data_IF_713899110784
#
_entry.id   IF_713899110784
#
_cell.length_a   1.000
_cell.length_b   1.000
_cell.length_c   1.000
_cell.angle_alpha   90.00
_cell.angle_beta   90.00
_cell.angle_gamma   90.00
#
_symmetry.space_group_name_H-M   'P 1'
#
loop_
_entity.id
_entity.type
_entity.pdbx_description
1 polymer ?
#
# COMPACT_ATOMS: atom_id res chain seq x y z
N UNK A 1 17.99 6.05 34.10
CA UNK A 1 18.59 6.20 32.81
C UNK A 1 19.31 5.04 32.51
N UNK A 2 20.58 4.80 32.86
CA UNK A 2 21.22 3.33 32.80
C UNK A 2 20.36 1.86 32.74
N UNK A 3 19.60 1.75 33.31
CA UNK A 3 18.94 0.57 32.97
C UNK A 3 17.02 0.40 31.92
N UNK A 4 17.09 1.66 31.38
CA UNK A 4 16.18 2.06 30.37
C UNK A 4 16.96 2.25 29.49
N UNK A 5 18.24 2.27 29.19
CA UNK A 5 18.95 1.76 28.08
C UNK A 5 19.90 0.60 28.30
N UNK A 6 19.89 -0.10 29.06
CA UNK A 6 20.26 -1.62 29.34
C UNK A 6 18.97 -2.78 28.78
N UNK A 7 17.56 -2.29 29.06
CA UNK A 7 16.46 -2.86 28.73
C UNK A 7 16.43 -2.56 27.20
N UNK A 8 16.97 -1.52 26.54
CA UNK A 8 16.48 -0.79 25.04
C UNK A 8 17.86 -2.11 24.14
N UNK A 9 19.26 -1.83 24.94
CA UNK A 9 19.85 -3.07 24.24
C UNK A 9 19.69 -4.03 24.34
N UNK A 10 19.16 -5.08 25.46
CA UNK A 10 18.50 -6.24 25.74
C UNK A 10 17.65 -6.76 24.24
N UNK A 11 15.95 -6.00 24.71
CA UNK A 11 15.60 -5.92 23.08
C UNK A 11 16.08 -5.30 21.75
N UNK A 12 17.08 -4.93 21.89
CA UNK A 12 17.16 -5.01 20.25
C UNK A 12 18.26 -6.03 19.75
N UNK A 13 18.83 -7.39 20.61
CA UNK A 13 19.52 -8.27 20.61
C UNK A 13 19.39 -8.97 18.97
N UNK A 14 17.37 -9.47 19.49
CA UNK A 14 16.97 -10.45 18.35
C UNK A 14 16.68 -9.69 16.96
N UNK A 15 16.70 -8.19 17.01
CA UNK A 15 17.24 -7.95 15.57
C UNK A 15 18.33 -7.75 15.09
N UNK A 16 18.92 -7.67 15.69
CA UNK A 16 20.62 -7.46 15.37
C UNK A 16 20.85 -8.82 14.85
N UNK A 17 20.56 -10.01 16.38
CA UNK A 17 20.89 -11.68 15.15
C UNK A 17 19.67 -11.99 14.11
N UNK A 18 18.88 -11.19 14.41
CA UNK A 18 18.21 -11.51 12.55
C UNK A 18 18.68 -10.90 11.38
N UNK A 19 19.14 -9.80 11.03
CA UNK A 19 20.14 -9.08 10.61
C UNK A 19 21.16 -9.34 10.75
N UNK A 20 22.10 -10.02 10.96
CA UNK A 20 23.46 -10.73 10.93
C UNK A 20 22.85 -11.86 10.02
N UNK A 21 21.80 -12.88 10.33
CA UNK A 21 21.27 -13.81 9.66
C UNK A 21 21.08 -13.50 8.06
N UNK A 22 20.22 -12.14 7.80
CA UNK A 22 20.24 -11.71 6.41
C UNK A 22 21.14 -11.10 5.93
N UNK A 23 22.37 -10.41 6.57
CA UNK A 23 23.69 -10.42 5.92
C UNK A 23 24.57 -11.22 5.40
N UNK A 24 24.77 -12.51 5.60
CA UNK A 24 24.81 -13.81 4.93
C UNK A 24 24.04 -14.39 3.87
N UNK A 25 22.89 -14.29 3.97
CA UNK A 25 21.73 -14.46 3.23
C UNK A 25 21.97 -13.56 2.12
N UNK A 26 22.50 -12.32 2.32
CA UNK A 26 22.36 -10.92 1.41
C UNK A 26 24.20 -11.01 0.29
N UNK A 27 24.91 -11.75 1.54
CA UNK A 27 26.26 -12.24 0.95
C UNK A 27 26.62 -13.34 -0.12
N UNK A 28 25.23 -14.50 0.24
CA UNK A 28 24.91 -15.72 -0.40
C UNK A 28 24.11 -15.41 -1.75
N UNK A 29 23.67 -14.66 -1.94
CA UNK A 29 23.03 -14.33 -3.16
C UNK A 29 23.45 -13.29 -4.05
N UNK A 30 24.10 -12.18 -3.32
CA UNK A 30 25.39 -11.49 -4.89
C UNK A 30 26.35 -12.38 -5.06
N UNK A 31 26.99 -13.16 -4.17
CA UNK A 31 27.74 -13.96 -5.03
C UNK A 31 27.52 -14.88 -5.86
N UNK A 32 26.47 -15.36 -5.70
CA UNK A 32 25.66 -16.56 -6.88
C UNK A 32 25.30 -15.71 -7.94
N UNK A 33 24.88 -14.79 -7.82
CA UNK A 33 23.96 -14.04 -9.11
C UNK A 33 22.71 -14.38 -9.33
N UNK A 34 21.91 -14.66 -8.39
CA UNK A 34 20.20 -15.68 -8.31
C UNK A 34 19.49 -14.42 -8.10
N UNK A 35 19.92 -13.20 -7.64
CA UNK A 35 19.04 -11.77 -7.48
C UNK A 35 19.00 -11.64 -9.18
N UNK A 36 20.34 -11.58 -10.08
CA UNK A 36 20.26 -11.13 -11.33
C UNK A 36 19.55 -12.06 -12.21
N UNK A 37 19.74 -13.59 -12.22
CA UNK A 37 19.33 -14.87 -12.59
C UNK A 37 17.65 -14.60 -12.84
N UNK A 38 17.34 -14.29 -11.34
CA UNK A 38 15.75 -14.49 -11.54
C UNK A 38 15.13 -12.89 -11.99
N UNK A 39 15.93 -11.67 -11.81
CA UNK A 39 15.47 -11.05 -12.30
C UNK A 39 15.29 -11.08 -14.07
N UNK A 40 16.20 -11.27 -14.30
CA UNK A 40 16.28 -11.85 -15.94
C UNK A 40 14.94 -12.66 -16.20
N UNK A 41 14.62 -13.55 -15.66
CA UNK A 41 13.72 -14.86 -15.38
C UNK A 41 12.40 -14.30 -15.73
N UNK A 42 12.19 -13.23 -14.65
CA UNK A 42 11.04 -12.25 -14.46
C UNK A 42 10.80 -11.45 -15.84
N UNK A 43 11.92 -10.63 -16.04
CA UNK A 43 11.72 -9.87 -17.20
C UNK A 43 10.72 -10.73 -18.06
N UNK A 44 11.58 -11.94 -18.75
CA UNK A 44 10.89 -12.60 -19.64
C UNK A 44 8.93 -12.76 -20.07
N UNK A 45 8.48 -12.85 -18.55
CA UNK A 45 7.00 -12.84 -18.03
C UNK A 45 6.68 -11.60 -18.13
N UNK A 46 7.65 -10.49 -17.46
CA UNK A 46 6.93 -8.91 -17.10
C UNK A 46 7.33 -8.24 -18.41
N UNK A 47 8.09 -8.59 -18.98
CA UNK A 47 8.01 -7.15 -20.17
C UNK A 47 7.38 -6.40 -20.96
N UNK A 48 6.36 -7.44 -21.03
CA UNK A 48 4.81 -6.73 -21.65
C UNK A 48 4.34 -5.53 -20.90
N UNK A 49 3.93 -5.70 -19.62
CA UNK A 49 3.36 -5.01 -18.79
C UNK A 49 3.85 -4.19 -17.50
N UNK A 50 4.04 -3.07 -17.30
CA UNK A 50 4.54 -2.67 -15.97
C UNK A 50 4.13 -2.62 -15.14
N UNK A 51 2.25 -3.01 -14.94
CA UNK A 51 1.32 -2.87 -14.45
C UNK A 51 1.28 -4.60 -13.50
N UNK A 52 1.98 -5.05 -14.52
CA UNK A 52 1.80 -6.73 -14.17
C UNK A 52 2.85 -7.47 -13.44
N UNK A 53 3.84 -6.07 -13.30
CA UNK A 53 5.43 -6.54 -12.92
C UNK A 53 5.14 -6.12 -11.59
N UNK A 54 4.32 -4.88 -11.40
CA UNK A 54 4.14 -4.21 -10.33
C UNK A 54 3.33 -5.06 -9.08
N UNK A 55 1.95 -5.75 -9.53
CA UNK A 55 1.50 -6.84 -8.92
C UNK A 55 2.39 -7.93 -8.44
N UNK A 56 3.10 -8.38 -9.21
CA UNK A 56 3.44 -9.83 -9.23
C UNK A 56 4.89 -9.30 -7.81
N UNK A 57 5.90 -8.44 -8.06
CA UNK A 57 6.48 -7.65 -6.96
C UNK A 57 5.46 -7.58 -5.80
N UNK A 58 4.38 -6.76 -6.05
CA UNK A 58 3.65 -6.89 -4.77
C UNK A 58 3.18 -7.99 -3.90
N UNK A 59 2.81 -9.11 -4.64
CA UNK A 59 2.77 -10.33 -4.14
C UNK A 59 3.80 -11.02 -3.60
N UNK A 60 4.83 -10.76 -4.18
CA UNK A 60 6.36 -11.66 -3.98
C UNK A 60 6.82 -11.11 -2.75
N UNK A 61 6.48 -9.64 -2.57
CA UNK A 61 6.92 -8.72 -1.24
C UNK A 61 5.96 -9.16 -0.13
N UNK A 62 4.60 -9.38 -0.33
CA UNK A 62 3.89 -9.67 0.58
C UNK A 62 4.51 -10.71 1.09
N UNK A 63 4.29 -12.12 0.36
CA UNK A 63 4.90 -13.27 1.04
C UNK A 63 6.13 -13.32 1.74
N UNK A 64 7.34 -12.70 1.18
CA UNK A 64 8.44 -12.43 1.68
C UNK A 64 8.88 -12.02 3.24
N UNK A 65 7.59 -10.90 3.11
CA UNK A 65 7.65 -9.87 4.43
C UNK A 65 6.92 -10.72 5.49
N UNK A 66 6.25 -11.58 5.14
CA UNK A 66 5.31 -12.70 6.22
C UNK A 66 6.19 -12.77 7.59
N UNK A 67 6.12 -12.51 8.82
CA UNK A 67 7.18 -12.79 10.10
C UNK A 67 8.09 -12.77 10.35
N UNK A 68 8.48 -11.59 9.52
CA UNK A 68 10.19 -11.26 9.91
C UNK A 68 10.23 -9.37 10.43
N UNK A 69 11.13 -9.50 10.99
CA UNK A 69 11.11 -7.90 11.48
C UNK A 69 11.54 -6.70 10.62
N UNK A 70 10.80 -5.96 10.85
CA UNK A 70 10.63 -4.73 9.18
C UNK A 70 11.93 -4.22 8.58
N UNK A 71 13.04 -4.45 9.36
CA UNK A 71 14.77 -4.17 9.22
C UNK A 71 15.04 -5.17 8.20
N UNK A 72 14.65 -6.73 8.50
CA UNK A 72 15.08 -7.69 8.05
C UNK A 72 14.32 -8.17 6.68
N UNK A 73 13.24 -7.70 6.73
CA UNK A 73 12.04 -7.59 5.38
C UNK A 73 12.29 -6.94 4.32
N UNK A 74 12.56 -5.95 4.84
CA UNK A 74 13.52 -4.62 3.92
C UNK A 74 14.60 -5.32 2.84
N UNK A 75 15.64 -5.54 4.27
CA UNK A 75 17.03 -5.80 3.48
C UNK A 75 16.89 -6.90 2.76
N UNK A 76 16.47 -8.09 2.84
CA UNK A 76 16.21 -9.32 1.96
C UNK A 76 15.07 -8.56 0.41
N UNK A 77 13.66 -7.80 0.51
CA UNK A 77 13.31 -7.03 -0.69
C UNK A 77 14.15 -6.38 -1.39
N UNK A 78 15.11 -5.70 -0.70
CA UNK A 78 15.71 -4.39 -1.04
C UNK A 78 16.89 -5.92 -2.28
N UNK A 79 17.04 -6.84 -1.85
CA UNK A 79 18.52 -7.61 -2.05
C UNK A 79 17.65 -8.23 -3.91
N UNK A 80 16.30 -8.45 -3.38
CA UNK A 80 15.91 -9.60 -4.77
C UNK A 80 14.76 -8.86 -5.27
N UNK A 81 14.69 -7.83 -4.87
CA UNK A 81 13.13 -7.47 -5.31
C UNK A 81 13.55 -6.08 -5.84
N UNK A 82 14.25 -5.44 -5.63
CA UNK A 82 15.37 -3.90 -5.78
C UNK A 82 16.22 -4.13 -7.34
N UNK A 83 16.35 -5.28 -7.59
CA UNK A 83 17.24 -5.25 -8.61
C UNK A 83 16.13 -5.42 -10.27
N UNK A 84 15.23 -6.22 -9.69
CA UNK A 84 13.92 -6.34 -10.57
C UNK A 84 13.06 -5.10 -10.69
N UNK A 85 13.38 -4.21 -9.92
CA UNK A 85 12.48 -2.64 -10.36
C UNK A 85 13.44 -1.97 -11.01
N UNK A 86 14.84 -1.88 -10.27
CA UNK A 86 15.64 -1.00 -11.38
C UNK A 86 15.90 -1.23 -12.57
N UNK A 87 15.64 -2.80 -12.95
CA UNK A 87 15.73 -3.14 -14.18
C UNK A 87 14.37 -2.53 -14.98
N UNK A 88 13.61 -2.77 -14.76
CA UNK A 88 11.90 -2.21 -15.22
C UNK A 88 12.23 -0.45 -15.12
N UNK A 89 13.57 0.39 -15.03
CA UNK A 89 13.27 1.57 -14.93
C UNK A 89 12.48 2.23 -13.70
N UNK A 90 12.41 1.82 -12.91
CA UNK A 90 11.74 2.88 -11.62
C UNK A 90 12.71 3.36 -11.18
N UNK A 91 12.10 4.45 -10.49
CA UNK A 91 13.48 5.39 -9.92
C UNK A 91 13.23 4.60 -8.41
N UNK A 92 15.07 4.64 -8.52
CA UNK A 92 15.37 3.32 -7.31
C UNK A 92 14.58 3.69 -5.87
N UNK A 93 14.41 5.42 -5.75
CA UNK A 93 13.53 5.86 -4.47
C UNK A 93 11.80 5.15 -4.16
N UNK A 94 11.59 5.14 -5.52
CA UNK A 94 10.32 4.67 -5.67
C UNK A 94 10.23 3.23 -5.67
N UNK A 95 11.33 2.66 -5.90
CA UNK A 95 11.12 0.75 -5.54
C UNK A 95 11.41 0.57 -4.55
N UNK A 96 12.86 1.52 -3.53
CA UNK A 96 12.73 0.76 -2.12
C UNK A 96 11.51 1.37 -1.14
N UNK A 97 10.71 2.42 -1.67
CA UNK A 97 9.88 2.79 -0.64
C UNK A 97 8.36 1.93 -1.21
N UNK A 98 8.64 1.19 -2.60
CA UNK A 98 7.33 0.63 -3.10
C UNK A 98 7.06 -1.09 -1.94
N UNK A 99 8.39 -1.36 -2.50
CA UNK A 99 8.56 -2.72 -1.29
C UNK A 99 9.17 -2.73 0.09
N UNK A 100 9.09 -1.65 0.47
CA UNK A 100 9.16 -1.54 2.09
C UNK A 100 7.66 -1.12 2.39
N UNK A 101 7.39 -0.52 1.35
CA UNK A 101 5.56 -0.55 2.07
C UNK A 101 4.87 -1.53 2.03
N UNK A 102 5.01 -2.17 0.74
CA UNK A 102 4.38 -3.66 0.74
C UNK A 102 4.88 -4.85 1.43
N UNK A 103 6.01 -4.63 2.40
CA UNK A 103 6.86 -5.35 3.51
C UNK A 103 6.05 -4.92 4.70
N UNK A 104 5.10 -3.72 4.73
CA UNK A 104 5.33 -3.58 6.11
C UNK A 104 3.74 -3.68 6.07
N UNK A 105 2.90 -3.52 4.78
CA UNK A 105 1.13 -3.86 4.40
C UNK A 105 1.26 -5.61 4.34
N UNK A 106 2.30 -6.31 4.60
CA UNK A 106 2.37 -7.56 4.85
C UNK A 106 1.71 -8.37 6.24
N UNK A 107 1.78 -7.15 7.23
CA UNK A 107 0.94 -7.04 8.79
C UNK A 107 -0.24 -6.60 8.80
N UNK A 108 -0.74 -6.68 7.82
CA UNK A 108 -2.25 -6.16 7.73
C UNK A 108 -2.87 -7.22 6.90
N UNK A 109 -2.32 -7.93 6.31
CA UNK A 109 -2.76 -9.44 5.33
C UNK A 109 -3.14 -10.65 6.67
N UNK A 110 -4.55 -11.42 6.57
CA UNK A 110 -4.59 -12.39 7.00
C UNK A 110 -3.20 -13.16 6.12
N UNK A 111 -2.76 -14.39 6.59
CA UNK A 111 -2.85 -14.79 8.07
C UNK A 111 -1.88 -14.08 9.21
N UNK A 112 -1.37 -13.17 9.10
CA UNK A 112 -0.76 -12.54 9.87
C UNK A 112 -1.02 -11.21 10.62
N UNK A 113 -1.74 -10.38 10.17
CA UNK A 113 -2.66 -9.54 10.81
C UNK A 113 -2.29 -9.03 12.76
N UNK A 114 -1.42 -9.11 13.06
CA UNK A 114 -0.55 -9.10 14.75
C UNK A 114 -1.86 -7.96 15.03
N UNK A 115 -1.57 -6.78 14.26
CA UNK A 115 -2.66 -5.35 15.32
C UNK A 115 -4.18 -5.73 15.56
N UNK A 116 -4.44 -6.78 14.14
CA UNK A 116 -6.00 -6.49 14.24
C UNK A 116 -6.10 -8.46 15.29
N UNK A 117 -5.19 -9.36 15.45
CA UNK A 117 -5.38 -10.10 16.23
C UNK A 117 -5.86 -9.84 17.68
N UNK A 118 -4.73 -8.77 18.71
CA UNK A 118 -4.61 -8.08 19.60
C UNK A 118 -5.82 -7.40 19.77
N UNK A 119 -6.06 -6.59 18.85
CA UNK A 119 -7.44 -5.91 18.81
C UNK A 119 -8.27 -7.25 18.96
N UNK A 120 -8.99 -8.10 18.54
CA UNK A 120 -9.86 -8.77 18.51
C UNK A 120 -9.96 -9.75 20.52
N UNK A 121 -8.97 -9.94 21.05
CA UNK A 121 -8.36 -10.35 21.59
C UNK A 121 -9.32 -9.26 23.17
N UNK A 122 -8.75 -8.50 22.94
CA UNK A 122 -9.55 -6.90 23.53
C UNK A 122 -10.97 -7.02 23.50
N UNK A 123 -11.43 -6.72 21.89
CA UNK A 123 -12.81 -6.55 22.11
C UNK A 123 -13.66 -7.74 21.65
N UNK A 124 -13.03 -9.00 22.32
CA UNK A 124 -13.60 -10.58 22.99
C UNK A 124 -14.81 -10.81 21.20
N UNK A 125 -14.20 -10.35 20.08
CA UNK A 125 -14.21 -10.30 18.85
C UNK A 125 -13.73 -11.87 18.00
N UNK A 126 -14.15 -12.41 16.91
CA UNK A 126 -13.64 -13.32 16.15
C UNK A 126 -12.37 -12.86 15.78
N UNK A 127 -11.17 -13.67 15.73
CA UNK A 127 -9.97 -12.92 15.62
C UNK A 127 -9.95 -12.75 13.73
N UNK A 128 -10.74 -13.72 12.86
CA UNK A 128 -10.52 -14.14 11.96
C UNK A 128 -11.07 -13.19 10.92
N UNK A 129 -12.34 -12.75 11.79
CA UNK A 129 -13.26 -11.92 11.24
C UNK A 129 -13.25 -11.05 11.12
N UNK A 130 -12.59 -10.23 12.51
CA UNK A 130 -11.81 -9.04 12.55
C UNK A 130 -10.58 -8.76 11.57
N UNK A 131 -9.37 -9.74 11.12
CA UNK A 131 -8.54 -9.58 10.41
C UNK A 131 -8.98 -9.29 8.87
N UNK A 132 -10.22 -9.92 8.64
CA UNK A 132 -10.59 -9.87 7.41
C UNK A 132 -11.42 -8.84 7.01
N UNK A 133 -11.88 -8.07 8.00
CA UNK A 133 -12.70 -6.37 8.64
C UNK A 133 -11.56 -5.39 8.27
N UNK A 134 -10.21 -5.38 9.18
CA UNK A 134 -9.58 -5.04 8.90
C UNK A 134 -8.46 -5.14 7.37
N UNK A 135 -8.59 -5.50 7.13
CA UNK A 135 -7.86 -6.02 5.48
C UNK A 135 -8.62 -5.38 4.55
N UNK A 136 -10.32 -5.64 4.50
CA UNK A 136 -10.89 -4.76 3.62
C UNK A 136 -10.42 -3.54 3.81
N UNK A 137 -10.43 -2.82 4.91
CA UNK A 137 -9.96 -1.46 4.86
C UNK A 137 -8.98 -0.99 4.17
N UNK A 138 -7.83 -1.99 4.77
CA UNK A 138 -5.82 -1.48 4.67
C UNK A 138 -6.15 -1.35 2.88
N UNK A 139 -7.27 -2.41 2.08
CA UNK A 139 -7.01 -2.39 0.50
C UNK A 139 -6.99 -0.81 -0.11
N UNK A 140 -7.68 0.25 0.50
CA UNK A 140 -7.22 1.80 0.21
C UNK A 140 -5.62 1.66 0.26
N UNK A 141 -4.71 1.28 1.23
CA UNK A 141 -3.24 1.54 1.30
C UNK A 141 -2.68 0.79 0.30
N UNK A 142 -2.94 0.05 -0.67
CA UNK A 142 -2.12 -0.89 -1.20
C UNK A 142 -2.16 -0.32 -2.35
N UNK A 143 -3.28 0.80 -2.77
CA UNK A 143 -2.54 1.64 -4.30
C UNK A 143 -1.33 2.66 -3.66
N UNK A 144 -1.06 3.45 -3.31
CA UNK A 144 -0.14 4.37 -2.80
C UNK A 144 1.29 4.10 -2.88
N UNK A 145 1.54 3.01 -2.79
CA UNK A 145 3.00 2.56 -3.44
C UNK A 145 2.65 1.89 -5.20
N UNK A 146 1.85 2.18 -5.96
CA UNK A 146 1.55 2.06 -7.54
C UNK A 146 1.74 3.43 -7.30
N UNK A 147 0.90 4.76 -6.89
CA UNK A 147 1.03 5.81 -7.48
C UNK A 147 2.42 6.82 -6.97
N UNK A 148 3.30 6.22 -6.39
CA UNK A 148 4.80 6.24 -6.07
C UNK A 148 5.57 6.62 -7.26
N UNK A 149 5.34 4.93 -7.92
CA UNK A 149 5.83 4.29 -9.30
C UNK A 149 5.78 4.68 -10.30
N UNK A 150 4.03 5.15 -10.59
CA UNK A 150 3.53 6.16 -11.49
C UNK A 150 3.67 7.79 -11.65
N UNK A 151 3.59 8.31 -10.02
CA UNK A 151 3.92 9.88 -10.19
C UNK A 151 5.22 10.00 -8.90
N UNK A 152 6.09 10.08 -9.84
CA UNK A 152 7.45 10.33 -9.05
C UNK A 152 7.49 12.00 -8.90
N UNK A 153 6.70 12.93 -9.19
CA UNK A 153 6.27 13.98 -8.44
C UNK A 153 5.75 14.30 -6.80
N UNK A 154 4.96 12.71 -6.44
CA UNK A 154 4.92 12.93 -5.18
C UNK A 154 5.94 12.53 -4.16
N UNK A 155 7.31 12.35 -5.11
CA UNK A 155 8.66 11.98 -4.15
C UNK A 155 8.93 13.09 -4.04
N UNK A 156 8.54 14.36 -4.64
CA UNK A 156 9.19 15.63 -5.00
C UNK A 156 10.25 15.85 -5.61
N UNK A 157 10.30 14.48 -6.26
CA UNK A 157 11.11 14.21 -7.85
C UNK A 157 10.60 14.93 -9.02
N UNK A 158 11.33 15.46 -9.78
CA UNK A 158 10.95 16.08 -11.53
C UNK A 158 11.03 14.78 -12.11
N UNK A 159 9.73 14.33 -12.38
CA UNK A 159 9.61 12.67 -13.29
C UNK A 159 10.22 13.58 -14.77
N UNK A 160 10.23 14.12 -14.91
CA UNK A 160 10.75 14.72 -16.60
C UNK A 160 12.69 14.47 -16.80
N UNK A 161 13.17 15.23 -15.88
CA UNK A 161 14.27 14.62 -15.76
C UNK A 161 14.79 13.03 -15.40
N UNK A 162 13.89 12.26 -14.34
CA UNK A 162 14.38 11.06 -14.03
C UNK A 162 13.88 10.19 -15.05
N UNK A 163 12.65 10.67 -16.44
CA UNK A 163 12.84 9.71 -17.45
C UNK A 163 13.93 10.07 -18.59
N UNK A 164 14.88 11.39 -18.51
CA UNK A 164 15.48 11.46 -18.96
C UNK A 164 16.67 10.51 -19.31
N UNK A 165 16.86 10.45 -17.80
CA UNK A 165 18.08 9.67 -16.95
C UNK A 165 17.73 8.18 -17.43
N UNK A 166 16.72 7.53 -17.13
CA UNK A 166 16.04 5.92 -17.38
C UNK A 166 16.39 5.57 -18.99
N UNK A 167 16.16 7.04 -20.06
CA UNK A 167 16.50 6.81 -21.45
C UNK A 167 17.64 6.36 -21.46
N UNK A 168 18.96 7.07 -20.89
CA UNK A 168 20.18 7.73 -20.99
C UNK A 168 20.74 6.56 -20.50
N UNK A 169 20.58 5.71 -19.40
CA UNK A 169 21.04 4.93 -18.63
C UNK A 169 20.85 3.30 -19.52
N UNK A 170 19.63 3.35 -19.85
CA UNK A 170 18.99 1.86 -21.18
C UNK A 170 19.95 2.31 -22.59
N UNK A 171 20.36 3.56 -23.19
CA UNK A 171 20.87 3.57 -24.28
C UNK A 171 22.37 3.10 -24.12
N UNK A 172 22.83 2.53 -22.87
CA UNK A 172 24.59 2.59 -23.19
C UNK A 172 25.14 3.43 -22.92
N UNK A 173 24.91 5.33 -22.68
CA UNK A 173 25.24 5.92 -22.69
C UNK A 173 26.01 6.63 -21.16
N UNK A 174 26.82 5.85 -20.41
CA UNK A 174 27.35 5.79 -19.38
C UNK A 174 27.58 7.58 -18.62
N UNK A 175 28.34 8.11 -19.62
CA UNK A 175 28.62 9.81 -18.99
C UNK A 175 27.49 10.51 -19.05
N UNK A 176 26.52 10.34 -20.21
CA UNK A 176 25.77 11.15 -20.36
C UNK A 176 24.12 11.21 -18.94
N UNK A 177 24.69 9.27 -18.64
CA UNK A 177 23.56 8.80 -17.98
C UNK A 177 23.93 9.28 -16.38
N UNK A 178 25.12 9.71 -16.08
CA UNK A 178 25.62 10.16 -14.64
C UNK A 178 25.51 11.51 -14.40
N UNK A 179 25.36 12.13 -15.66
CA UNK A 179 25.46 13.68 -15.26
C UNK A 179 23.67 13.93 -15.31
N UNK A 180 23.16 13.23 -15.99
CA UNK A 180 21.57 13.72 -16.00
C UNK A 180 21.14 13.07 -14.39
N UNK A 181 21.58 11.93 -13.95
CA UNK A 181 21.44 11.33 -12.91
C UNK A 181 21.57 12.47 -11.65
N UNK A 182 22.92 13.33 -12.06
CA UNK A 182 23.00 14.14 -10.64
C UNK A 182 22.05 15.52 -10.74
N UNK A 183 21.45 15.47 -12.09
CA UNK A 183 20.56 16.56 -12.34
C UNK A 183 19.40 16.04 -11.65
N UNK A 184 18.85 14.82 -12.22
CA UNK A 184 17.34 14.40 -11.61
C UNK A 184 17.17 14.60 -10.03
N UNK A 185 18.69 13.70 -9.17
CA UNK A 185 18.63 14.18 -7.60
C UNK A 185 18.54 15.55 -7.02
N UNK A 186 19.13 16.38 -7.92
CA UNK A 186 19.12 18.03 -7.51
C UNK A 186 17.85 18.35 -7.71
N UNK A 187 16.92 18.06 -8.75
CA UNK A 187 15.88 19.00 -9.18
C UNK A 187 14.25 18.51 -8.36
N UNK A 188 13.97 19.45 -7.76
CA UNK A 188 12.63 19.25 -7.18
C UNK A 188 11.41 19.13 -8.46
N UNK A 189 10.86 18.56 -7.87
CA UNK A 189 8.93 18.49 -8.77
C UNK A 189 8.68 20.15 -9.25
N UNK A 190 8.47 20.32 -10.12
CA UNK A 190 8.18 21.96 -10.22
C UNK A 190 6.53 21.89 -9.73
N UNK A 191 6.12 23.08 -9.19
CA UNK A 191 5.05 23.24 -8.17
C UNK A 191 3.61 22.63 -8.66
N UNK A 192 3.50 22.87 -10.01
CA UNK A 192 2.18 22.67 -10.46
C UNK A 192 2.03 21.01 -10.73
N UNK A 193 3.02 20.34 -11.36
CA UNK A 193 2.68 19.19 -10.99
C UNK A 193 2.98 18.41 -9.83
N UNK A 194 3.23 18.49 -8.28
CA UNK A 194 3.17 18.59 -7.11
C UNK A 194 1.78 18.70 -6.95
N UNK A 195 1.11 19.81 -6.63
CA UNK A 195 -0.31 20.35 -6.34
C UNK A 195 -1.02 19.18 -7.29
N UNK A 196 -0.57 19.36 -9.01
CA UNK A 196 -2.25 18.39 -9.27
C UNK A 196 -1.63 16.73 -8.98
N UNK A 197 -0.49 16.41 -8.65
CA UNK A 197 -0.09 14.66 -8.34
C UNK A 197 -1.01 14.59 -6.52
N UNK A 198 -0.88 15.89 -5.74
CA UNK A 198 -1.18 15.86 -4.14
C UNK A 198 -2.91 15.87 -4.57
N UNK A 199 -3.65 16.57 -5.22
CA UNK A 199 -4.73 17.11 -5.26
C UNK A 199 -5.39 15.34 -5.93
N UNK A 200 -5.24 15.40 -7.02
CA UNK A 200 -5.65 13.78 -7.81
C UNK A 200 -5.30 12.59 -6.76
N UNK A 201 -4.03 12.27 -5.96
CA UNK A 201 -3.92 11.72 -5.22
C UNK A 201 -4.64 11.19 -3.89
N UNK A 202 -4.85 12.69 -3.28
CA UNK A 202 -6.03 13.07 -2.49
C UNK A 202 -7.73 11.61 -2.80
N UNK A 203 -8.05 13.00 -3.77
CA UNK A 203 -9.19 12.95 -4.72
C UNK A 203 -9.45 10.97 -5.33
N UNK A 204 -8.28 10.37 -5.23
CA UNK A 204 -8.22 9.17 -5.73
C UNK A 204 -8.53 8.44 -4.85
N UNK A 205 -7.44 8.22 -3.88
CA UNK A 205 -7.40 7.53 -2.19
C UNK A 205 -8.87 7.87 -1.69
N UNK A 206 -9.61 9.00 -1.60
CA UNK A 206 -10.72 9.10 -0.98
C UNK A 206 -12.23 8.59 -2.08
N UNK A 207 -11.72 8.53 -3.25
CA UNK A 207 -13.07 7.81 -3.86
C UNK A 207 -12.25 6.20 -3.72
N UNK A 208 -11.46 5.55 -3.76
CA UNK A 208 -11.19 3.95 -3.23
C UNK A 208 -11.71 3.89 -2.33
N UNK A 209 -11.83 4.81 -1.14
CA UNK A 209 -12.21 4.17 0.42
C UNK A 209 -13.28 4.36 0.37
N UNK A 210 -13.65 5.38 -0.67
CA UNK A 210 -15.88 5.06 -0.40
C UNK A 210 -16.22 3.88 -1.89
N UNK A 211 -15.64 3.70 -2.41
CA UNK A 211 -15.80 3.01 -3.21
C UNK A 211 -15.62 1.19 -2.01
N UNK A 212 -14.41 1.11 -1.83
CA UNK A 212 -14.55 -0.36 -0.71
C UNK A 212 -15.29 -0.05 0.68
N UNK A 213 -15.13 0.68 1.42
CA UNK A 213 -16.00 1.09 2.49
C UNK A 213 -17.60 0.92 2.27
N UNK A 214 -18.10 1.76 0.89
CA UNK A 214 -19.45 1.39 0.72
C UNK A 214 -20.32 2.54 0.97
N UNK A 215 -19.91 3.46 1.51
CA UNK A 215 -20.32 4.45 2.01
C UNK A 215 -19.20 5.49 1.88
N UNK A 216 -19.93 6.96 1.44
CA UNK A 216 -19.47 8.39 1.59
C UNK A 216 -20.18 9.57 2.18
N UNK A 217 -21.49 9.51 1.71
CA UNK A 217 -22.28 10.61 2.57
C UNK A 217 -23.53 9.39 2.91
N UNK A 218 -24.17 8.83 2.33
CA UNK A 218 -25.29 7.82 2.47
C UNK A 218 -24.71 6.63 1.96
N UNK A 219 -25.13 5.38 2.16
CA UNK A 219 -24.71 4.22 1.73
C UNK A 219 -25.19 4.08 0.42
N UNK A 220 -23.63 3.61 0.21
CA UNK A 220 -23.74 3.33 -1.64
C UNK A 220 -23.72 1.95 -1.89
N UNK A 221 -25.11 1.78 -3.31
CA UNK A 221 -25.14 0.95 -4.23
C UNK A 221 -23.95 0.03 -4.99
N UNK A 222 -24.06 -1.15 -4.78
CA UNK A 222 -22.85 -1.99 -6.31
C UNK A 222 -22.43 -1.01 -7.56
N UNK A 223 -23.58 -0.22 -7.39
CA UNK A 223 -22.88 0.65 -9.09
C UNK A 223 -22.38 2.10 -8.37
N UNK A 224 -22.95 2.75 -7.42
CA UNK A 224 -22.15 3.64 -6.93
C UNK A 224 -20.44 3.09 -6.45
N UNK A 225 -20.56 2.10 -5.57
CA UNK A 225 -19.20 1.77 -5.55
C UNK A 225 -18.33 1.38 -6.81
N UNK A 226 -18.94 0.51 -7.81
CA UNK A 226 -18.43 0.55 -9.18
C UNK A 226 -17.91 1.59 -9.66
N UNK A 227 -18.39 3.09 -9.47
CA UNK A 227 -18.39 4.29 -10.01
C UNK A 227 -17.17 4.73 -9.10
N UNK A 228 -17.41 4.79 -7.83
CA UNK A 228 -16.25 5.15 -7.05
C UNK A 228 -14.63 4.32 -7.34
N UNK A 229 -15.24 2.99 -7.52
CA UNK A 229 -13.63 2.34 -8.06
C UNK A 229 -13.14 2.33 -9.11
N UNK A 230 -14.04 2.78 -9.90
CA UNK A 230 -13.89 3.20 -12.05
C UNK A 230 -13.01 4.61 -11.58
N UNK A 231 -13.73 5.55 -10.71
CA UNK A 231 -13.02 6.98 -10.53
C UNK A 231 -11.53 6.87 -10.47
N UNK A 232 -11.11 5.98 -8.74
CA UNK A 232 -10.14 5.75 -8.45
C UNK A 232 -9.08 5.12 -9.08
N UNK A 233 -9.28 4.61 -10.02
CA UNK A 233 -8.41 3.33 -10.91
C UNK A 233 -8.08 4.96 -12.32
N UNK A 234 -9.14 5.50 -12.58
CA UNK A 234 -8.69 6.41 -13.47
C UNK A 234 -7.66 7.88 -13.06
N UNK A 235 -7.65 8.14 -11.68
CA UNK A 235 -6.78 8.76 -11.52
C UNK A 235 -5.41 8.66 -10.67
N UNK A 236 -5.45 7.16 -10.53
CA UNK A 236 -4.59 6.30 -10.28
C UNK A 236 -3.44 6.51 -11.20
N UNK A 237 -3.69 6.94 -12.48
CA UNK A 237 -2.75 6.75 -13.78
C UNK A 237 -2.63 8.37 -14.00
N UNK A 238 -1.07 8.44 -14.27
CA UNK A 238 -0.76 9.97 -14.78
C UNK A 238 -1.20 10.56 -15.73
N UNK A 239 -2.02 10.30 -16.35
CA UNK A 239 -2.54 10.98 -17.85
C UNK A 239 -3.79 11.64 -17.55
N UNK A 240 -3.52 13.23 -17.97
CA UNK A 240 -4.61 14.33 -18.07
C UNK A 240 -5.81 13.87 -18.13
N UNK A 241 -6.10 13.16 -19.24
CA UNK A 241 -7.41 12.56 -19.85
C UNK A 241 -8.18 11.86 -18.88
N UNK A 242 -7.46 11.02 -18.42
CA UNK A 242 -8.16 10.19 -17.15
C UNK A 242 -8.09 10.99 -15.70
N UNK A 243 -7.27 11.89 -15.76
CA UNK A 243 -7.66 12.53 -14.38
C UNK A 243 -8.74 13.81 -14.26
N UNK A 244 -8.95 14.14 -15.95
CA UNK A 244 -10.20 15.14 -15.84
C UNK A 244 -11.28 14.26 -15.65
N UNK A 245 -11.21 13.22 -16.44
CA UNK A 245 -12.51 11.96 -16.55
C UNK A 245 -12.59 11.07 -15.07
N UNK A 246 -11.28 10.77 -15.06
CA UNK A 246 -11.80 10.54 -12.96
C UNK A 246 -12.75 11.20 -12.25
N UNK A 247 -11.72 12.59 -12.21
CA UNK A 247 -12.31 13.69 -11.33
C UNK A 247 -13.76 13.81 -11.59
N UNK A 248 -14.12 14.32 -12.98
CA UNK A 248 -15.80 14.23 -13.21
C UNK A 248 -16.51 12.88 -12.78
N UNK A 249 -16.30 12.01 -12.87
CA UNK A 249 -16.60 10.66 -12.69
C UNK A 249 -16.97 10.85 -11.26
N UNK A 250 -16.01 11.08 -10.33
CA UNK A 250 -16.15 11.26 -8.76
C UNK A 250 -17.02 12.19 -8.37
N UNK A 251 -16.81 13.33 -8.93
CA UNK A 251 -17.96 14.68 -8.69
C UNK A 251 -19.35 13.82 -9.10
N UNK A 252 -19.68 13.17 -9.98
CA UNK A 252 -20.96 12.53 -10.38
C UNK A 252 -21.41 11.72 -9.57
N UNK A 253 -20.56 10.93 -9.22
CA UNK A 253 -20.66 9.59 -8.28
C UNK A 253 -21.29 10.06 -6.44
N UNK A 254 -20.26 11.72 -6.32
CA UNK A 254 -20.85 11.80 -4.96
C UNK A 254 -22.29 12.59 -5.68
N UNK A 255 -22.04 13.54 -6.23
CA UNK A 255 -23.59 13.88 -6.48
C UNK A 255 -24.80 13.00 -6.49
N UNK A 256 -24.95 12.05 -7.35
CA UNK A 256 -25.73 10.64 -6.85
C UNK A 256 -25.96 9.95 -6.10
N UNK A 257 -24.83 9.76 -4.94
CA UNK A 257 -24.46 9.31 -3.79
C UNK A 257 -25.51 10.71 -2.73
N UNK A 258 -25.27 12.04 -3.06
CA UNK A 258 -26.38 12.52 -2.53
C UNK A 258 -27.39 12.95 -2.43
N UNK A 259 -27.93 12.72 -3.75
CA UNK A 259 -29.12 12.63 -4.22
C UNK A 259 -29.91 11.29 -3.86
N UNK A 260 -29.79 10.31 -3.38
CA UNK A 260 -30.20 8.66 -3.34
C UNK A 260 -30.69 8.72 -2.32
N UNK A 261 -32.10 9.17 -2.50
CA UNK A 261 -32.94 8.51 -0.99
C UNK A 261 -32.53 7.29 -0.03
N UNK A 262 -33.04 7.68 1.03
CA UNK A 262 -32.63 6.55 1.54
C UNK A 262 -33.21 5.36 1.51
N UNK A 263 -32.35 4.66 1.15
CA UNK A 263 -33.51 2.68 1.28
C UNK A 263 -34.25 2.64 2.49
N UNK A 264 -35.01 2.53 2.92
CA UNK A 264 -36.31 3.03 3.64
C UNK A 264 -36.28 1.68 4.70
N UNK A 265 -36.71 2.02 6.04
CA UNK A 265 -36.92 1.39 7.20
C UNK A 265 -36.03 1.27 8.18
N UNK A 266 -36.24 2.05 9.10
CA UNK A 266 -35.77 1.97 10.34
C UNK A 266 -36.06 0.38 11.34
N UNK A 267 -35.24 -0.54 11.35
CA UNK A 267 -35.46 -0.91 12.70
C UNK A 267 -34.03 -0.77 13.09
N UNK A 268 -34.65 -0.12 14.71
CA UNK A 268 -34.28 0.68 15.43
C UNK A 268 -33.56 -1.22 16.75
N UNK A 269 -32.78 -1.93 16.98
CA UNK A 269 -32.16 -3.06 17.45
C UNK A 269 -32.84 -2.80 18.88
N UNK A 270 -33.85 -1.29 19.60
CA UNK A 270 -34.52 -1.51 20.75
C UNK A 270 -36.10 -1.98 21.18
N UNK A 271 -35.58 -2.78 20.09
CA UNK A 271 -37.57 -3.84 20.30
C UNK A 271 -36.56 -5.09 20.72
N UNK A 272 -35.44 -5.67 21.16
CA UNK A 272 -35.88 -6.76 21.96
C UNK A 272 -36.46 -6.54 23.59
N UNK A 273 -37.49 -6.98 23.86
CA UNK A 273 -38.67 -7.52 24.47
C UNK A 273 -38.04 -7.05 25.80
N UNK A 274 -39.07 -5.81 26.33
CA UNK A 274 -38.89 -5.97 28.04
C UNK A 274 -39.68 -6.97 28.33
N UNK A 275 -39.40 -7.84 28.97
CA UNK A 275 -39.93 -9.24 29.62
C UNK A 275 -40.31 -8.29 30.87
N UNK A 276 -41.56 -8.36 30.94
CA UNK A 276 -42.59 -7.88 31.98
C UNK A 276 -41.65 -8.81 33.57
N UNK A 277 -41.15 -8.00 34.42
CA UNK A 277 -40.70 -8.32 35.72
C UNK A 277 -41.89 -8.69 36.57
N UNK A 278 -42.04 -10.03 36.60
CA UNK A 278 -42.96 -10.89 37.89
C UNK A 278 -42.11 -10.39 39.17
N UNK A 279 -42.82 -9.28 40.07
CA UNK A 279 -42.66 -9.89 41.61
C UNK A 279 -43.11 -10.98 41.98
N UNK A 280 -42.38 -11.94 42.40
CA UNK A 280 -43.08 -12.73 43.72
C UNK A 280 -41.81 -12.83 44.81
N UNK A 281 -42.30 -12.11 45.62
CA UNK A 281 -41.69 -12.74 47.22
C UNK A 281 -41.98 -14.26 47.25
N UNK A 282 -40.78 -14.21 48.56
CA UNK A 282 -40.92 -15.77 49.74
C UNK A 282 -40.38 -16.99 49.42
N UNK A 283 -39.23 -16.32 50.34
CA UNK A 283 -39.47 -18.07 50.66
C UNK A 283 -37.93 -18.79 50.81
N UNK A 284 -36.59 -18.92 51.70
CA UNK A 284 -36.31 -19.95 52.69
C UNK A 284 -35.55 -21.12 51.99
N UNK A 285 -34.35 -21.14 51.64
CA UNK A 285 -33.59 -22.04 52.35
C UNK A 285 -32.02 -22.16 51.84
#
# INVERSE_FOLDING_TARGET
MLTAMGRAAKNGVSLVAASACVGIIIGVVQQTGIATDFSAVIKGVVATNLLLALIGIMVCSIILGMGVPSVVCYLLMATLMGSLLGELGVIPLAAHLFIFYFGMMSMVTPPVALAAYASASIAKAKIMQTGLAAFRFSLVGFTLPFMFVYRPALLLMDGAKWKAWDVANRSGQLAEATELLKEAQAAYAPWDQLILAVSTAIVGVVALAAGIAGFCRKEANWLQRAMFLASAGMLLYPDMLLNIGGGGLFVVAVMVNSKAGSPGGSTSPDQVGSEPRSDATGETL
#
